data_IF_390688931579
#
_entry.id   IF_390688931579
#
_cell.length_a   1.000
_cell.length_b   1.000
_cell.length_c   1.000
_cell.angle_alpha   90.00
_cell.angle_beta   90.00
_cell.angle_gamma   90.00
#
_symmetry.space_group_name_H-M   'P 1'
#
loop_
_entity.id
_entity.type
_entity.pdbx_description
1 polymer ?
#
# COMPACT_ATOMS: atom_id res chain seq x y z
N UNK A 1 -17.76 -14.40 -2.68
CA UNK A 1 -17.20 -13.35 -1.19
C UNK A 1 -17.54 -12.11 -0.67
N UNK A 2 -18.03 -11.78 0.50
CA UNK A 2 -18.43 -10.55 0.44
C UNK A 2 -17.04 -9.60 1.40
N UNK A 3 -16.37 -8.96 0.82
CA UNK A 3 -15.40 -8.21 1.53
C UNK A 3 -16.00 -7.18 3.25
N UNK A 4 -15.09 -7.78 4.02
CA UNK A 4 -15.35 -6.93 5.19
C UNK A 4 -15.46 -5.00 5.12
N UNK A 5 -15.88 -4.50 6.09
CA UNK A 5 -16.26 -2.92 5.95
C UNK A 5 -14.53 -2.74 5.93
N UNK A 6 -13.43 -3.39 6.85
CA UNK A 6 -12.29 -3.33 6.98
C UNK A 6 -10.96 -3.77 5.37
N UNK A 7 -11.60 -4.23 4.98
CA UNK A 7 -11.16 -4.70 3.39
C UNK A 7 -11.25 -3.46 2.69
N UNK A 8 -12.81 -2.97 2.44
CA UNK A 8 -12.95 -1.92 1.61
C UNK A 8 -12.10 -0.58 2.22
N UNK A 9 -11.69 -0.42 3.25
CA UNK A 9 -10.89 1.05 3.27
C UNK A 9 -9.66 0.74 3.69
N UNK A 10 -9.26 -0.42 3.83
CA UNK A 10 -7.98 -0.48 3.44
C UNK A 10 -7.28 -0.56 1.94
N UNK A 11 -8.56 -1.04 0.90
CA UNK A 11 -9.06 -0.75 -0.11
C UNK A 11 -8.61 0.61 -0.50
N UNK A 12 -9.47 1.26 -0.06
CA UNK A 12 -9.39 2.72 -0.30
C UNK A 12 -8.76 3.76 -0.10
N UNK A 13 -7.50 3.13 1.22
CA UNK A 13 -6.70 3.63 1.45
C UNK A 13 -5.35 3.58 0.35
N UNK A 14 -5.11 1.99 -0.16
CA UNK A 14 -4.21 2.46 -1.18
C UNK A 14 -5.14 2.64 -2.42
N UNK A 15 -5.51 2.84 -2.38
CA UNK A 15 -6.28 4.03 -3.76
C UNK A 15 -5.78 5.34 -4.09
N UNK A 16 -6.30 6.16 -2.62
CA UNK A 16 -5.33 7.02 -2.07
C UNK A 16 -4.32 7.31 -2.40
N UNK A 17 -3.28 6.29 -1.59
CA UNK A 17 -1.93 6.10 -2.01
C UNK A 17 -1.50 6.33 -3.32
N UNK A 18 -2.09 5.62 -4.09
CA UNK A 18 -1.67 5.71 -5.57
C UNK A 18 -1.90 6.51 -6.47
N UNK A 19 -3.25 7.19 -5.73
CA UNK A 19 -3.69 8.60 -6.06
C UNK A 19 -2.51 9.73 -6.04
N UNK A 20 -2.13 9.73 -4.74
CA UNK A 20 -0.55 10.61 -4.69
C UNK A 20 0.35 10.29 -5.44
N UNK A 21 0.59 8.70 -5.31
CA UNK A 21 2.16 8.26 -6.65
C UNK A 21 1.94 8.94 -7.90
N UNK A 22 0.51 8.78 -7.93
CA UNK A 22 0.29 9.25 -9.79
C UNK A 22 0.12 10.86 -10.01
N UNK A 23 -0.21 11.96 -8.65
CA UNK A 23 0.10 13.26 -8.59
C UNK A 23 1.80 13.37 -8.94
N UNK A 24 2.80 12.05 -8.38
CA UNK A 24 3.77 12.84 -8.36
C UNK A 24 4.34 12.53 -9.28
N UNK A 25 3.92 11.25 -10.01
CA UNK A 25 3.99 11.62 -11.57
C UNK A 25 4.02 12.23 -12.84
N UNK A 26 3.02 13.05 -12.36
CA UNK A 26 1.88 13.56 -13.04
C UNK A 26 3.28 15.31 -12.95
N UNK A 27 3.55 15.36 -11.77
CA UNK A 27 4.57 16.86 -11.82
C UNK A 27 5.89 16.15 -11.69
N UNK A 28 6.58 15.02 -12.10
CA UNK A 28 7.71 14.41 -12.35
C UNK A 28 7.55 15.00 -14.12
N UNK A 29 6.59 14.56 -14.71
CA UNK A 29 6.35 14.82 -16.32
C UNK A 29 6.37 16.31 -16.42
N UNK A 30 5.29 17.05 -15.64
CA UNK A 30 5.47 18.25 -15.75
C UNK A 30 6.98 19.25 -15.79
N UNK A 31 7.79 18.80 -14.64
CA UNK A 31 9.27 19.16 -14.37
C UNK A 31 9.73 18.69 -16.09
N UNK A 32 9.81 17.42 -16.43
CA UNK A 32 10.25 16.99 -17.40
C UNK A 32 10.02 17.65 -19.03
N UNK A 33 9.16 18.15 -18.87
CA UNK A 33 8.46 19.03 -20.36
C UNK A 33 9.20 20.53 -20.09
N UNK A 34 9.20 20.78 -18.78
CA UNK A 34 9.82 21.96 -18.60
C UNK A 34 10.95 22.58 -18.92
N UNK A 35 11.90 21.07 -19.16
CA UNK A 35 13.76 21.23 -18.66
C UNK A 35 14.28 21.41 -17.35
N UNK A 36 13.34 21.52 -16.34
CA UNK A 36 13.89 21.50 -15.17
C UNK A 36 14.56 20.31 -14.66
N UNK A 37 15.47 19.77 -15.42
CA UNK A 37 16.03 18.43 -14.96
C UNK A 37 17.52 18.58 -15.74
N UNK A 38 18.35 18.13 -14.65
CA UNK A 38 19.80 17.84 -14.80
C UNK A 38 20.44 17.02 -15.42
N UNK A 39 19.41 15.55 -15.54
CA UNK A 39 19.64 14.72 -16.55
C UNK A 39 18.15 14.21 -17.03
N UNK A 40 18.38 14.04 -17.98
CA UNK A 40 17.50 13.57 -18.81
C UNK A 40 17.08 11.77 -18.48
N UNK A 41 17.67 11.65 -18.91
CA UNK A 41 18.24 10.01 -18.77
C UNK A 41 17.24 9.09 -17.14
N UNK A 42 18.41 10.16 -16.42
CA UNK A 42 17.25 10.21 -15.04
C UNK A 42 16.27 10.26 -14.43
N UNK A 43 15.20 11.18 -14.92
CA UNK A 43 14.04 12.03 -15.20
C UNK A 43 13.38 11.06 -15.53
N UNK A 44 13.56 10.41 -16.70
CA UNK A 44 12.78 9.31 -17.63
C UNK A 44 12.73 8.22 -16.73
N UNK A 45 13.84 7.58 -16.03
CA UNK A 45 13.70 6.33 -15.12
C UNK A 45 13.15 6.21 -13.69
N UNK A 46 13.17 7.83 -13.30
CA UNK A 46 12.38 7.89 -12.08
C UNK A 46 10.68 8.34 -12.85
N UNK A 47 10.27 9.30 -13.71
CA UNK A 47 9.10 8.68 -13.72
C UNK A 47 8.42 7.55 -14.10
N UNK A 48 9.35 6.71 -14.74
CA UNK A 48 8.82 5.24 -15.29
C UNK A 48 8.75 4.66 -14.14
N UNK A 49 9.38 4.67 -13.15
CA UNK A 49 9.52 3.80 -11.75
C UNK A 49 7.97 4.00 -10.87
N UNK A 50 7.98 5.44 -10.92
CA UNK A 50 6.81 6.44 -10.11
C UNK A 50 5.52 5.58 -11.06
N UNK A 51 5.10 5.54 -12.03
CA UNK A 51 4.06 5.29 -12.85
C UNK A 51 4.19 3.66 -11.99
N UNK A 52 5.15 2.96 -12.24
CA UNK A 52 5.10 1.24 -12.00
C UNK A 52 4.54 1.34 -10.42
N UNK A 53 5.20 2.16 -10.03
CA UNK A 53 5.08 2.21 -8.33
C UNK A 53 3.52 2.34 -7.94
N UNK A 54 2.99 3.51 -8.80
CA UNK A 54 1.17 3.92 -8.84
C UNK A 54 0.36 2.57 -9.47
N UNK A 55 0.97 1.94 -10.38
CA UNK A 55 0.22 0.86 -11.12
C UNK A 55 0.03 -0.20 -10.16
N UNK A 56 1.11 -0.68 -9.09
CA UNK A 56 1.23 -1.74 -8.41
C UNK A 56 0.75 -1.45 -7.21
N UNK A 57 0.65 0.04 -6.66
CA UNK A 57 -0.67 0.26 -5.48
C UNK A 57 -2.23 0.59 -5.96
N UNK A 58 -2.06 0.86 -6.99
CA UNK A 58 -3.44 0.20 -7.72
C UNK A 58 -4.13 -1.16 -8.25
N UNK A 59 -3.25 -1.63 -8.61
CA UNK A 59 -3.21 -3.13 -8.54
C UNK A 59 -3.35 -3.96 -7.07
N UNK A 60 -2.73 -3.88 -6.42
CA UNK A 60 -3.41 -4.02 -4.87
C UNK A 60 -4.23 -3.67 -4.24
N UNK A 61 -4.81 -1.94 -4.41
CA UNK A 61 -6.03 -1.76 -3.94
C UNK A 61 -6.97 -2.49 -4.30
N UNK A 62 -6.83 -2.85 -5.77
CA UNK A 62 -8.29 -3.68 -6.56
C UNK A 62 -8.58 -5.34 -6.00
N UNK A 63 -6.82 -5.76 -5.75
CA UNK A 63 -6.92 -7.29 -5.36
C UNK A 63 -7.54 -7.65 -3.95
N UNK A 64 -6.99 -6.54 -3.01
CA UNK A 64 -8.01 -6.17 -1.43
C UNK A 64 -9.40 -6.00 -1.60
N UNK A 65 -9.81 -5.30 -2.59
CA UNK A 65 -11.23 -4.99 -2.90
C UNK A 65 -12.08 -6.48 -3.47
N UNK A 66 -11.09 -6.87 -4.70
CA UNK A 66 -11.73 -8.30 -4.49
C UNK A 66 -11.71 -9.81 -3.77
N UNK A 67 -10.90 -9.03 -2.52
CA UNK A 67 -10.61 -10.18 -1.32
C UNK A 67 -9.61 -10.98 -1.48
N UNK A 68 -8.83 -10.78 -2.52
CA UNK A 68 -7.55 -11.56 -2.95
C UNK A 68 -6.53 -11.43 -1.63
N UNK A 69 -6.14 -13.17 -1.55
CA UNK A 69 -4.85 -12.87 -0.20
C UNK A 69 -3.52 -11.97 -0.49
N UNK A 70 -3.99 -12.35 -1.96
CA UNK A 70 -2.20 -11.69 -2.29
C UNK A 70 -2.05 -10.25 -2.81
N UNK A 71 -3.33 -9.59 -2.39
CA UNK A 71 -3.32 -8.13 -2.21
C UNK A 71 -2.70 -7.34 -0.89
N UNK A 72 -3.48 -8.45 0.02
CA UNK A 72 -3.19 -8.00 1.42
C UNK A 72 -1.99 -7.72 1.65
N UNK A 73 -0.67 -9.03 1.40
CA UNK A 73 0.17 -9.25 1.60
C UNK A 73 1.22 -9.12 0.74
N UNK A 74 1.30 -8.19 -0.63
CA UNK A 74 1.51 -7.27 -1.53
C UNK A 74 1.45 -6.09 -0.91
N UNK A 75 0.36 -5.28 -0.28
CA UNK A 75 0.14 -3.72 0.74
C UNK A 75 1.00 -3.71 1.52
N UNK A 76 0.98 -4.59 2.09
CA UNK A 76 1.82 -4.78 3.63
C UNK A 76 3.48 -4.62 3.46
N UNK A 77 3.80 -5.34 1.97
CA UNK A 77 5.08 -5.42 1.68
C UNK A 77 5.30 -4.27 1.59
N UNK A 78 4.74 -3.42 0.61
CA UNK A 78 4.59 -2.09 0.06
C UNK A 78 4.86 -1.02 0.86
N UNK A 79 4.20 -0.74 1.89
CA UNK A 79 3.88 -0.22 3.15
C UNK A 79 5.62 -0.27 3.60
N UNK A 80 5.98 -1.49 3.89
CA UNK A 80 7.59 -1.63 4.78
C UNK A 80 8.22 -1.36 3.97
N UNK A 81 8.58 -0.97 2.70
CA UNK A 81 8.89 -0.23 1.61
C UNK A 81 8.94 0.89 1.71
N UNK A 82 7.86 1.99 2.01
CA UNK A 82 7.33 3.09 1.67
C UNK A 82 7.94 3.62 3.64
N UNK A 83 7.84 2.95 4.16
CA UNK A 83 8.54 3.55 5.71
C UNK A 83 10.05 3.27 5.87
N UNK A 84 10.39 2.07 4.87
CA UNK A 84 11.73 2.17 4.74
C UNK A 84 12.76 3.39 3.79
N UNK A 85 12.06 3.61 2.89
CA UNK A 85 12.17 5.11 2.20
C UNK A 85 11.79 6.19 2.66
N UNK A 86 11.10 5.89 3.88
CA UNK A 86 11.21 7.67 4.87
C UNK A 86 12.15 7.29 6.07
N UNK A 87 12.73 6.29 6.43
CA UNK A 87 13.76 6.51 7.46
C UNK A 87 14.74 7.09 6.90
N UNK A 88 14.79 6.51 5.47
CA UNK A 88 15.78 6.74 4.66
C UNK A 88 16.51 8.70 4.78
N UNK A 89 14.86 9.32 4.67
CA UNK A 89 14.77 10.65 4.09
C UNK A 89 15.07 11.25 6.32
N UNK A 90 15.43 10.84 6.18
CA UNK A 90 15.91 11.07 8.36
C UNK A 90 17.55 11.06 8.22
N UNK A 91 18.03 10.57 7.30
CA UNK A 91 19.61 10.16 6.93
C UNK A 91 20.32 10.93 5.92
N UNK A 92 21.39 11.45 5.83
CA UNK A 92 21.94 12.06 4.92
C UNK A 92 22.20 13.82 5.26
N UNK A 93 22.92 14.24 4.31
CA UNK A 93 22.99 15.98 3.76
C UNK A 93 21.51 15.95 3.17
N UNK A 94 20.97 16.85 4.25
CA UNK A 94 19.35 16.62 3.67
C UNK A 94 17.89 16.37 4.48
N UNK A 95 18.39 15.31 5.40
CA UNK A 95 17.83 14.98 6.61
C UNK A 95 16.60 15.91 6.94
N UNK A 96 15.35 15.51 6.52
CA UNK A 96 13.67 16.51 6.39
C UNK A 96 13.06 15.28 7.48
N UNK A 97 12.51 15.92 8.67
CA UNK A 97 11.62 15.64 9.41
C UNK A 97 10.29 15.50 9.04
N UNK A 98 10.06 16.71 8.30
CA UNK A 98 8.40 16.96 8.01
C UNK A 98 8.36 16.14 6.75
N UNK A 99 9.47 15.87 5.88
CA UNK A 99 9.03 15.18 4.67
C UNK A 99 8.79 13.55 5.17
N UNK A 100 9.93 13.42 5.95
CA UNK A 100 9.68 11.55 6.24
C UNK A 100 8.43 11.35 6.97
N UNK A 101 8.17 12.50 7.99
CA UNK A 101 6.60 12.75 8.50
C UNK A 101 5.50 12.15 7.43
N UNK A 102 5.34 12.88 6.14
CA UNK A 102 4.57 13.10 5.73
C UNK A 102 4.46 11.47 4.81
N UNK A 103 5.74 10.58 4.40
CA UNK A 103 5.44 9.62 3.77
C UNK A 103 5.46 8.75 4.90
N UNK A 104 6.30 8.78 5.89
CA UNK A 104 5.62 7.75 7.09
C UNK A 104 4.23 7.52 7.61
N UNK A 105 3.53 8.68 7.92
CA UNK A 105 2.36 8.64 8.27
C UNK A 105 1.28 7.85 7.11
N UNK A 106 1.21 8.33 6.39
CA UNK A 106 0.36 7.83 5.62
C UNK A 106 0.08 5.92 5.34
N UNK A 107 1.75 5.71 5.72
CA UNK A 107 1.93 4.08 5.03
C UNK A 107 1.97 3.52 6.62
N UNK A 108 2.26 3.97 7.80
CA UNK A 108 1.42 3.56 8.99
C UNK A 108 0.57 3.13 9.10
N UNK A 109 -0.83 4.13 8.34
CA UNK A 109 -1.95 3.96 8.73
C UNK A 109 -2.37 2.72 7.71
N UNK A 110 -2.11 3.26 6.58
CA UNK A 110 -2.05 1.61 5.41
C UNK A 110 -1.82 0.20 5.72
N UNK A 111 -0.70 0.52 6.84
CA UNK A 111 0.11 -1.16 7.38
C UNK A 111 -1.13 -2.04 7.96
N UNK A 112 -1.52 -0.24 9.41
CA UNK A 112 -2.30 -0.80 10.11
C UNK A 112 -3.79 -1.48 9.57
N UNK A 113 -4.35 -1.16 8.77
CA UNK A 113 -5.25 -1.53 8.30
C UNK A 113 -5.62 -3.00 7.35
N UNK A 114 -4.39 -3.30 6.73
CA UNK A 114 -3.89 -4.03 5.60
C UNK A 114 -3.96 -5.16 6.84
N UNK A 115 -2.88 -4.94 7.71
CA UNK A 115 -2.91 -5.82 8.94
C UNK A 115 -4.01 -6.58 9.50
N UNK A 116 -4.76 -5.24 10.12
CA UNK A 116 -6.37 -5.64 10.53
C UNK A 116 -7.38 -6.50 9.06
N UNK A 117 -6.97 -6.32 7.79
CA UNK A 117 -8.16 -6.88 6.89
C UNK A 117 -7.15 -8.08 6.81
N UNK A 118 -6.12 -8.12 7.00
CA UNK A 118 -5.32 -9.81 6.85
C UNK A 118 -6.09 -10.58 8.53
N UNK A 119 -5.99 -10.42 9.68
CA UNK A 119 -6.38 -10.63 10.66
C UNK A 119 -7.50 -11.05 10.36
N UNK A 120 -8.99 -9.98 9.85
CA UNK A 120 -10.59 -10.09 10.05
C UNK A 120 -10.47 -11.79 8.89
N UNK A 121 -9.66 -11.85 7.99
CA UNK A 121 -9.82 -12.44 6.70
C UNK A 121 -9.68 -13.74 7.56
N UNK A 122 -8.29 -14.33 8.76
CA UNK A 122 -7.72 -15.28 8.71
C UNK A 122 -8.88 -15.86 10.15
N UNK A 123 -9.72 -14.89 10.45
CA UNK A 123 -10.34 -15.40 11.72
C UNK A 123 -11.74 -16.24 11.12
N UNK A 124 -12.33 -15.60 10.42
CA UNK A 124 -13.23 -16.13 9.33
C UNK A 124 -12.64 -17.37 8.86
N UNK A 125 -11.65 -17.84 8.31
CA UNK A 125 -11.13 -19.09 8.33
C UNK A 125 -11.43 -20.04 9.09
N UNK A 126 -11.28 -19.86 10.33
CA UNK A 126 -10.44 -20.45 11.51
C UNK A 126 -12.33 -20.73 12.08
N UNK A 127 -13.37 -20.35 11.98
CA UNK A 127 -15.16 -20.68 12.32
C UNK A 127 -15.42 -21.68 11.83
N UNK A 128 -15.28 -22.43 11.13
CA UNK A 128 -16.10 -23.48 10.28
C UNK A 128 -15.69 -24.66 11.27
N UNK A 129 -14.78 -24.76 12.18
CA UNK A 129 -14.73 -26.33 13.13
C UNK A 129 -15.38 -26.42 14.07
N UNK A 130 -16.62 -25.69 14.82
CA UNK A 130 -17.26 -25.89 16.12
C UNK A 130 -18.23 -26.73 15.73
N UNK A 131 -18.83 -27.28 14.92
CA UNK A 131 -19.65 -28.55 15.03
C UNK A 131 -19.14 -29.74 15.89
N UNK A 132 -20.08 -29.71 17.41
CA UNK A 132 -19.81 -30.51 18.34
C UNK A 132 -20.59 -31.60 17.79
N UNK A 133 -19.67 -32.46 17.19
CA UNK A 133 -20.44 -33.78 16.82
C UNK A 133 -20.51 -34.56 18.33
N UNK A 134 -21.84 -34.37 18.86
CA UNK A 134 -22.80 -35.45 19.36
C UNK A 134 -21.39 -36.65 20.10
N UNK A 135 -20.87 -36.48 21.50
CA UNK A 135 -20.76 -37.38 22.13
C UNK A 135 -22.12 -38.20 22.77
N UNK A 136 -22.22 -39.49 22.18
CA UNK A 136 -22.78 -40.53 22.83
C UNK A 136 -24.43 -40.57 22.85
N UNK A 137 -25.22 -40.85 22.45
CA UNK A 137 -26.57 -40.99 22.85
C UNK A 137 -27.24 -42.34 21.79
N UNK A 138 -27.10 -43.63 22.88
CA UNK A 138 -27.90 -44.72 22.41
C UNK A 138 -27.30 -45.68 21.49
#
# INVERSE_FOLDING_TARGET
MRTSRIERIAAGWLAVEATGVLVLAVWELVALVRGDSESLASSVALLGLTVIAAAALGAFAVAVWRGASGGRSGGVVVQALVLSVALGTLTGEGADLRLAAAIAVPALVGLVLLIAAARTAGQRSKDPAEEPGDAAGV
#
